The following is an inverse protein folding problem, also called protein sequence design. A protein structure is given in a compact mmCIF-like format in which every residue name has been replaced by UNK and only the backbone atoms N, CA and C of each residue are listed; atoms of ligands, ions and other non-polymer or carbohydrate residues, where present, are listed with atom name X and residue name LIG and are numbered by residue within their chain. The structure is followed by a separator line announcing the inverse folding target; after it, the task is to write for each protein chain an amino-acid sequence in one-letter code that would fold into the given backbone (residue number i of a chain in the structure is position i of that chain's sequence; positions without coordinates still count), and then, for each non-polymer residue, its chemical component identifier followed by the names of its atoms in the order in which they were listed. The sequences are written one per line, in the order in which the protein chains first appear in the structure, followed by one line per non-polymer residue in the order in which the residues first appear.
data_IF_961237060145
#
_entry.id   IF_961237060145
#
_cell.length_a   1.000
_cell.length_b   1.000
_cell.length_c   1.000
_cell.angle_alpha   90.00
_cell.angle_beta   90.00
_cell.angle_gamma   90.00
#
_symmetry.space_group_name_H-M   'P 1'
#
loop_
_entity.id
_entity.type
_entity.pdbx_description
1 polymer ?
#
# COMPACT_ATOMS: atom_id res chain seq x y z
N UNK A 1 9.04 6.61 8.89
CA UNK A 1 7.78 5.83 8.53
C UNK A 1 7.46 4.96 9.69
N UNK A 2 6.42 4.88 9.78
CA UNK A 2 5.61 4.03 11.29
C UNK A 2 5.70 2.66 10.64
N UNK A 3 6.14 1.68 11.58
CA UNK A 3 6.16 0.04 11.03
C UNK A 3 4.56 0.25 10.90
N UNK A 4 3.52 0.27 12.41
CA UNK A 4 2.06 -0.50 11.75
C UNK A 4 1.04 0.34 11.61
N UNK A 5 1.34 1.78 12.73
CA UNK A 5 0.86 2.56 13.04
C UNK A 5 -0.62 3.30 12.21
N UNK A 6 0.27 3.49 10.82
CA UNK A 6 -0.25 4.29 9.52
C UNK A 6 -1.17 3.42 9.02
N UNK A 7 -0.94 2.05 8.58
CA UNK A 7 -1.41 0.77 8.04
C UNK A 7 -2.92 1.28 8.39
N UNK A 8 -3.72 1.02 6.96
CA UNK A 8 -5.37 0.66 6.86
C UNK A 8 -6.15 -0.20 8.14
N UNK A 9 -5.59 -1.00 8.36
CA UNK A 9 -6.05 -1.91 10.02
C UNK A 9 -6.10 -1.23 10.77
N UNK A 10 -4.63 -1.01 11.34
CA UNK A 10 -4.54 0.04 13.02
C UNK A 10 -5.04 1.52 13.01
N UNK A 11 -5.79 1.76 11.96
CA UNK A 11 -7.05 3.21 11.91
C UNK A 11 -8.23 3.34 11.99
N UNK A 12 -8.70 2.43 11.06
CA UNK A 12 -10.20 1.94 10.45
C UNK A 12 -10.17 0.95 11.25
N UNK A 13 -11.73 1.29 11.87
CA UNK A 13 -12.08 0.17 12.51
C UNK A 13 -13.77 -0.14 12.44
N UNK A 14 -14.24 0.53 11.73
CA UNK A 14 -15.74 0.83 11.08
C UNK A 14 -16.08 1.21 10.26
N UNK A 15 -16.88 0.69 9.21
CA UNK A 15 -17.71 1.58 7.77
C UNK A 15 -17.92 2.58 8.81
N UNK A 16 -17.95 3.64 7.53
CA UNK A 16 -18.72 5.15 7.70
C UNK A 16 -19.15 5.80 6.42
N UNK A 17 -19.96 6.85 6.40
CA UNK A 17 -20.80 6.93 5.14
C UNK A 17 -20.01 8.55 4.54
N UNK A 18 -19.00 8.78 5.53
CA UNK A 18 -17.73 9.93 4.90
C UNK A 18 -16.50 9.88 5.34
N UNK A 19 -15.25 11.06 4.49
CA UNK A 19 -14.12 10.83 4.81
C UNK A 19 -14.44 11.81 6.40
N UNK A 20 -14.94 12.64 6.22
CA UNK A 20 -15.20 13.66 7.96
C UNK A 20 -16.10 12.90 8.98
N UNK A 21 -16.70 11.97 8.71
CA UNK A 21 -17.11 10.59 9.68
C UNK A 21 -15.66 9.93 10.48
N UNK A 22 -14.97 9.45 9.23
CA UNK A 22 -13.77 8.51 9.26
C UNK A 22 -13.22 9.29 9.89
N UNK A 23 -12.64 10.66 10.15
CA UNK A 23 -11.72 11.32 10.41
C UNK A 23 -12.45 11.39 12.23
N UNK A 24 -13.51 11.45 12.77
CA UNK A 24 -14.19 11.74 13.94
C UNK A 24 -14.17 10.31 14.54
N UNK A 25 -14.13 9.20 13.74
CA UNK A 25 -14.66 7.86 14.43
C UNK A 25 -13.34 6.84 14.70
N UNK A 26 -12.43 6.83 13.45
CA UNK A 26 -10.98 5.96 13.50
C UNK A 26 -10.25 6.40 14.25
N UNK A 27 -9.68 5.31 14.78
CA UNK A 27 -8.32 5.48 15.49
C UNK A 27 -7.44 6.05 14.71
N UNK A 28 -6.72 7.33 14.86
CA UNK A 28 -5.70 8.32 14.47
C UNK A 28 -4.54 8.27 15.03
N UNK A 29 -4.60 8.21 16.87
CA UNK A 29 -4.04 8.47 17.97
C UNK A 29 -2.26 8.38 17.40
N UNK A 30 -2.11 7.14 17.27
CA UNK A 30 -0.53 6.66 17.17
C UNK A 30 -0.35 6.92 15.60
N UNK A 31 -0.97 7.10 14.62
CA UNK A 31 -0.45 7.80 13.40
C UNK A 31 -0.30 9.43 13.58
N UNK A 32 -1.15 10.05 14.17
CA UNK A 32 -0.96 11.45 14.37
C UNK A 32 0.07 12.12 15.43
N UNK A 33 0.36 11.12 16.53
CA UNK A 33 1.90 11.27 17.20
C UNK A 33 2.99 11.01 16.30
N UNK A 34 3.20 10.23 15.25
CA UNK A 34 4.38 9.96 14.48
C UNK A 34 4.53 11.33 13.28
N UNK A 35 3.27 11.10 12.74
CA UNK A 35 3.59 12.52 11.77
C UNK A 35 4.03 14.07 12.21
N UNK A 36 3.15 14.10 14.18
CA UNK A 36 3.49 15.18 14.42
C UNK A 36 4.52 15.46 15.52
N UNK A 37 5.06 14.26 15.58
CA UNK A 37 6.70 14.17 15.81
C UNK A 37 7.84 14.84 14.85
N UNK A 38 7.73 13.92 13.72
CA UNK A 38 7.96 14.18 12.19
C UNK A 38 8.23 15.61 11.99
N UNK A 39 7.09 16.36 12.11
CA UNK A 39 7.02 17.87 11.70
C UNK A 39 7.63 18.35 12.75
N UNK A 40 7.42 18.48 14.03
CA UNK A 40 7.68 19.10 15.06
C UNK A 40 9.45 19.06 15.01
N UNK A 41 10.33 18.21 14.58
CA UNK A 41 11.55 17.77 14.38
C UNK A 41 11.91 17.83 12.73
N UNK A 42 11.36 18.20 12.09
CA UNK A 42 12.00 18.77 10.64
C UNK A 42 12.31 17.19 9.96
N UNK A 43 11.64 16.14 10.43
CA UNK A 43 11.81 14.59 9.11
C UNK A 43 11.06 14.53 8.62
N UNK A 44 11.01 14.36 7.29
CA UNK A 44 10.06 13.53 6.20
C UNK A 44 8.98 11.93 6.59
N UNK A 45 8.17 12.69 6.54
CA UNK A 45 7.41 11.25 7.24
C UNK A 45 6.81 10.84 5.97
N UNK A 46 7.52 9.21 5.53
CA UNK A 46 6.74 8.68 4.60
C UNK A 46 5.31 7.98 4.90
N UNK A 47 3.98 7.90 4.72
CA UNK A 47 3.06 7.36 5.06
C UNK A 47 2.94 5.89 4.65
N UNK A 48 2.57 4.67 5.53
CA UNK A 48 2.99 3.26 5.50
C UNK A 48 1.68 2.72 5.88
N UNK A 49 0.45 2.42 5.05
CA UNK A 49 0.45 2.39 3.95
C UNK A 49 -1.03 2.47 3.37
N UNK A 50 -1.39 3.10 2.18
CA UNK A 50 -2.68 2.87 1.72
C UNK A 50 -3.61 1.85 1.76
N UNK A 51 -3.05 0.96 0.99
CA UNK A 51 -3.65 0.03 0.64
C UNK A 51 -2.47 -1.47 0.79
N UNK A 52 -3.28 -2.45 1.45
CA UNK A 52 -2.54 -3.65 2.16
C UNK A 52 -3.46 -5.14 2.06
N UNK A 53 -3.08 -6.27 1.69
CA UNK A 53 -4.22 -7.54 1.44
C UNK A 53 -3.70 -8.36 3.00
N UNK A 54 -2.92 -7.60 3.56
CA UNK A 54 -2.38 -7.79 5.30
C UNK A 54 -2.84 -6.54 5.79
N UNK A 55 -3.51 -6.92 7.57
CA UNK A 55 -3.66 -6.01 8.37
C UNK A 55 -4.48 -4.83 7.76
N UNK A 56 -5.44 -5.62 7.07
CA UNK A 56 -6.67 -4.93 6.42
C UNK A 56 -8.04 -4.48 7.48
N UNK A 57 -8.72 -3.58 7.36
CA UNK A 57 -9.76 -3.67 8.67
C UNK A 57 -10.60 -4.61 8.28
N UNK A 58 -11.31 -5.75 9.55
CA UNK A 58 -12.09 -6.37 9.38
C UNK A 58 -13.30 -6.30 9.16
N UNK A 59 -14.12 -4.91 9.20
CA UNK A 59 -15.35 -4.39 9.24
C UNK A 59 -15.13 -4.56 7.84
N UNK A 60 -14.42 -4.51 7.03
CA UNK A 60 -14.82 -4.39 5.53
C UNK A 60 -15.01 -5.34 4.76
N UNK A 61 -14.79 -6.91 5.55
CA UNK A 61 -15.10 -8.16 5.55
C UNK A 61 -16.14 -8.16 4.38
N UNK A 62 -17.47 -7.79 5.33
CA UNK A 62 -18.64 -8.30 4.10
C UNK A 62 -19.11 -7.11 2.91
N UNK A 63 -18.38 -6.48 2.78
CA UNK A 63 -18.60 -5.43 1.82
C UNK A 63 -18.78 -5.97 0.57
N UNK A 64 -19.80 -5.76 -0.28
CA UNK A 64 -20.06 -5.96 -1.83
C UNK A 64 -18.66 -5.20 -2.70
N UNK A 65 -18.52 -4.98 -3.73
CA UNK A 65 -17.48 -4.45 -4.64
C UNK A 65 -17.53 -3.11 -4.19
N UNK A 66 -18.76 -2.65 -4.70
CA UNK A 66 -19.30 -1.10 -4.54
C UNK A 66 -19.44 -0.58 -3.32
N UNK A 67 -19.39 -1.29 -2.46
CA UNK A 67 -19.13 -0.19 -0.80
C UNK A 67 -17.88 -0.35 -0.36
N UNK A 68 -16.85 -1.79 -0.60
CA UNK A 68 -15.31 -1.54 -0.15
C UNK A 68 -14.87 -0.36 -1.38
N UNK A 69 -14.94 0.06 -2.48
CA UNK A 69 -15.02 1.00 -3.48
C UNK A 69 -14.88 2.16 -2.82
N UNK A 70 -16.10 2.70 -1.83
CA UNK A 70 -16.19 4.04 -1.57
C UNK A 70 -16.19 3.83 0.05
N UNK A 71 -15.48 2.69 0.75
CA UNK A 71 -14.66 3.08 2.10
C UNK A 71 -13.13 3.19 1.33
N UNK A 72 -12.73 2.72 0.48
CA UNK A 72 -11.22 3.37 -0.33
C UNK A 72 -11.39 4.51 -0.20
N UNK A 73 -12.33 5.34 -0.80
CA UNK A 73 -12.62 6.71 -1.31
C UNK A 73 -12.51 7.62 -0.10
N UNK A 74 -13.45 7.08 1.41
CA UNK A 74 -13.65 7.94 2.12
C UNK A 74 -12.57 7.49 3.08
N UNK A 75 -11.70 6.23 2.63
CA UNK A 75 -10.11 6.21 3.89
C UNK A 75 -9.11 7.10 3.35
N UNK A 76 -8.91 7.54 1.62
CA UNK A 76 -8.26 8.14 1.18
C UNK A 76 -8.53 9.66 1.37
N UNK A 77 -9.35 9.70 1.27
CA UNK A 77 -9.82 11.14 1.56
C UNK A 77 -9.39 11.74 2.75
N UNK A 78 -9.69 10.91 3.68
CA UNK A 78 -9.32 11.03 5.45
C UNK A 78 -8.34 11.26 5.73
N UNK A 79 -7.39 9.97 5.10
CA UNK A 79 -5.66 10.44 4.54
C UNK A 79 -5.18 12.37 4.09
N UNK A 80 -5.73 12.39 3.56
CA UNK A 80 -5.69 13.98 2.33
C UNK A 80 -6.14 14.58 3.46
N UNK A 81 -7.06 14.24 4.07
CA UNK A 81 -7.48 16.13 5.22
C UNK A 81 -6.62 16.47 6.30
N UNK A 82 -6.32 14.74 6.57
CA UNK A 82 -5.49 14.95 8.01
C UNK A 82 -4.02 14.91 7.88
N UNK A 83 -4.01 14.60 7.00
CA UNK A 83 -1.94 14.93 6.45
C UNK A 83 -1.72 15.27 5.03
N UNK A 84 -2.14 16.99 4.79
CA UNK A 84 -2.23 17.50 3.95
C UNK A 84 -0.93 17.56 3.40
N UNK A 85 0.31 17.71 3.97
CA UNK A 85 1.50 17.98 3.65
C UNK A 85 2.39 16.95 3.27
N UNK A 86 1.80 15.05 3.19
CA UNK A 86 2.42 14.11 2.96
C UNK A 86 3.30 14.36 1.82
N UNK A 87 4.36 13.99 1.86
CA UNK A 87 5.69 14.13 0.67
C UNK A 87 5.93 12.52 -0.09
N UNK A 88 5.40 11.78 0.73
CA UNK A 88 5.83 10.13 0.01
C UNK A 88 4.46 9.41 1.00
N UNK A 89 4.24 8.53 0.14
CA UNK A 89 3.35 7.78 0.52
C UNK A 89 3.79 6.26 -0.40
N UNK A 90 3.41 5.05 0.61
CA UNK A 90 3.28 3.47 0.14
C UNK A 90 1.93 3.71 -0.23
N UNK A 91 1.73 3.75 -1.25
CA UNK A 91 0.14 3.58 -2.05
C UNK A 91 -0.41 2.25 -1.81
N UNK A 92 0.65 0.51 -2.12
CA UNK A 92 0.38 -0.44 -2.43
C UNK A 92 1.50 -1.15 -1.10
N UNK A 93 1.18 -1.82 -0.86
CA UNK A 93 1.96 -2.57 -0.24
C UNK A 93 2.09 -3.93 -0.52
N UNK A 94 2.90 -4.96 -1.15
CA UNK A 94 3.08 -6.34 -1.03
C UNK A 94 2.23 -7.07 -1.94
N UNK A 95 1.90 -6.30 -2.98
CA UNK A 95 0.80 -7.50 -3.64
C UNK A 95 1.57 -8.15 -4.83
N UNK A 96 2.64 -8.83 -5.39
CA UNK A 96 2.52 -9.94 -5.81
C UNK A 96 2.50 -10.94 -5.18
N UNK A 97 2.15 -11.75 -6.29
CA UNK A 97 1.41 -12.88 -6.09
C UNK A 97 2.21 -14.14 -5.08
N UNK A 98 1.52 -14.40 -3.89
CA UNK A 98 1.85 -15.45 -2.60
C UNK A 98 1.76 -13.88 -1.72
N UNK A 99 2.56 -12.80 -1.27
CA UNK A 99 2.27 -12.07 -0.63
C UNK A 99 1.36 -11.78 -0.23
N UNK A 100 0.99 -11.25 1.23
CA UNK A 100 -0.27 -11.12 1.39
C UNK A 100 -1.62 -11.53 1.73
N UNK A 101 -1.54 -12.78 1.45
CA UNK A 101 -2.53 -13.78 1.16
C UNK A 101 -2.94 -14.90 2.31
N UNK A 102 -2.47 -14.83 3.39
CA UNK A 102 -2.83 -15.56 4.59
C UNK A 102 -4.07 -15.68 5.01
N UNK A 103 -3.99 -15.49 6.50
CA UNK A 103 -5.56 -15.53 7.32
C UNK A 103 -5.31 -14.89 8.27
N UNK A 104 -6.02 -13.59 8.38
CA UNK A 104 -6.18 -12.70 9.35
C UNK A 104 -7.34 -12.05 10.64
N UNK A 105 -7.58 -12.26 11.06
CA UNK A 105 -9.13 -12.03 12.20
C UNK A 105 -10.37 -12.92 11.72
N UNK A 106 -9.79 -13.94 11.06
CA UNK A 106 -10.56 -15.37 10.75
C UNK A 106 -10.93 -15.05 9.00
N UNK A 107 -10.53 -14.30 8.46
CA UNK A 107 -10.80 -13.64 7.25
C UNK A 107 -9.85 -14.05 6.10
N UNK A 108 -9.45 -14.83 4.66
CA UNK A 108 -8.73 -14.78 4.05
C UNK A 108 -8.16 -13.30 3.45
N UNK A 109 -6.84 -13.14 3.25
CA UNK A 109 -6.24 -12.16 2.77
C UNK A 109 -6.37 -12.32 1.24
N UNK A 110 -6.25 -13.07 0.54
CA UNK A 110 -6.41 -13.58 -0.70
C UNK A 110 -7.53 -13.49 -1.27
N UNK A 111 -9.10 -13.59 -0.10
CA UNK A 111 -10.29 -13.38 -0.73
C UNK A 111 -10.55 -11.89 -0.98
N UNK A 112 -9.54 -11.19 -0.03
CA UNK A 112 -9.81 -9.59 0.38
C UNK A 112 -9.10 -9.00 -1.17
N UNK A 113 -8.06 -9.82 -1.45
CA UNK A 113 -7.34 -8.70 -2.15
C UNK A 113 -8.08 -9.09 -4.03
N UNK A 114 -8.93 -10.30 -3.69
CA UNK A 114 -9.60 -11.00 -5.15
C UNK A 114 -11.20 -9.41 -5.14
N UNK A 115 -11.60 -9.39 -3.94
CA UNK A 115 -12.30 -8.22 -3.57
C UNK A 115 -12.01 -6.83 -3.94
N UNK A 116 -10.90 -6.38 -3.59
CA UNK A 116 -10.14 -4.96 -3.67
C UNK A 116 -9.94 -5.17 -5.48
N UNK A 117 -9.87 -6.21 -6.33
CA UNK A 117 -9.69 -6.47 -7.37
C UNK A 117 -10.99 -5.88 -7.78
N UNK A 118 -12.26 -6.70 -7.70
CA UNK A 118 -13.48 -5.92 -8.11
C UNK A 118 -13.75 -4.63 -7.57
N UNK A 119 -13.31 -4.45 -6.60
CA UNK A 119 -13.80 -2.81 -6.34
C UNK A 119 -13.67 -2.07 -7.57
N UNK A 120 -12.07 -2.03 -7.13
CA UNK A 120 -10.94 -0.75 -8.08
C UNK A 120 -10.45 -1.26 -9.21
N UNK A 121 -10.78 -2.63 -9.75
CA UNK A 121 -9.91 -3.04 -10.95
C UNK A 121 -11.28 -3.82 -11.96
N UNK A 122 -12.19 -3.30 -11.45
CA UNK A 122 -13.29 -4.07 -12.18
C UNK A 122 -12.96 -5.65 -12.85
N UNK A 123 -12.06 -6.28 -12.05
CA UNK A 123 -11.59 -7.63 -12.66
C UNK A 123 -11.78 -8.93 -11.52
N UNK A 124 -11.70 -10.18 -11.80
CA UNK A 124 -12.24 -11.16 -10.94
C UNK A 124 -10.21 -11.63 -11.00
N UNK A 125 -9.54 -11.21 -11.29
CA UNK A 125 -8.04 -11.77 -11.26
C UNK A 125 -7.21 -10.50 -10.84
N UNK A 126 -6.96 -10.75 -9.59
CA UNK A 126 -6.39 -9.65 -9.10
C UNK A 126 -4.57 -9.14 -9.02
N UNK A 127 -4.22 -10.15 -10.03
CA UNK A 127 -2.99 -10.20 -10.61
C UNK A 127 -2.84 -9.98 -11.95
N UNK A 128 -3.99 -9.28 -12.95
CA UNK A 128 -3.75 -8.38 -13.79
C UNK A 128 -3.47 -6.82 -13.56
N UNK A 129 -3.25 -6.60 -11.94
CA UNK A 129 -2.76 -5.34 -11.30
C UNK A 129 -3.72 -4.37 -11.70
N UNK A 130 -4.99 -4.17 -12.13
CA UNK A 130 -5.86 -3.22 -12.66
C UNK A 130 -6.13 -2.25 -11.22
N UNK A 131 -6.29 -3.18 -10.01
CA UNK A 131 -6.59 -2.55 -9.09
C UNK A 131 -5.57 -1.47 -8.20
N UNK A 132 -4.37 -1.76 -8.32
CA UNK A 132 -3.21 -0.76 -8.25
C UNK A 132 -3.29 -0.07 -9.15
N UNK A 133 -3.14 0.42 -10.23
CA UNK A 133 -3.42 0.92 -11.22
C UNK A 133 -4.26 1.91 -11.14
N UNK A 134 -5.47 1.87 -10.59
CA UNK A 134 -6.55 2.60 -9.77
C UNK A 134 -6.23 3.05 -8.54
N UNK A 135 -5.72 2.54 -7.52
CA UNK A 135 -5.00 2.98 -6.21
C UNK A 135 -4.41 4.06 -6.39
N UNK A 136 -3.76 4.01 -7.48
CA UNK A 136 -2.45 4.96 -7.52
C UNK A 136 -3.11 6.17 -8.26
N UNK A 137 -3.88 5.70 -9.13
CA UNK A 137 -4.99 7.29 -9.48
C UNK A 137 -5.49 7.85 -8.66
N UNK A 138 -6.64 7.43 -7.51
CA UNK A 138 -7.11 7.76 -6.52
C UNK A 138 -6.07 8.52 -5.86
N UNK A 139 -5.09 8.00 -5.41
CA UNK A 139 -3.62 8.29 -4.55
C UNK A 139 -3.23 9.60 -5.26
N UNK A 140 -2.94 10.05 -6.69
CA UNK A 140 -2.49 10.74 -7.33
C UNK A 140 -3.80 12.57 -7.05
N UNK A 141 -4.88 11.58 -7.71
CA UNK A 141 -5.98 12.67 -7.24
C UNK A 141 -6.32 13.43 -6.19
N UNK A 142 -5.61 12.89 -4.81
CA UNK A 142 -5.89 13.65 -3.28
C UNK A 142 -4.14 14.11 -3.18
N UNK A 143 -3.23 13.74 -3.11
CA UNK A 143 -1.56 13.50 -3.29
C UNK A 143 -0.94 14.14 -4.26
N UNK A 144 -1.21 15.29 -4.55
CA UNK A 144 -1.08 15.44 -6.49
C UNK A 144 0.92 15.75 -6.59
N UNK A 145 1.56 16.32 -5.24
CA UNK A 145 2.95 16.32 -4.75
C UNK A 145 3.53 15.31 -4.14
N UNK A 146 2.81 14.26 -4.03
CA UNK A 146 3.56 13.52 -3.28
C UNK A 146 3.94 12.38 -4.31
N UNK A 147 5.16 12.17 -3.36
CA UNK A 147 6.19 10.69 -4.26
C UNK A 147 5.38 9.50 -4.24
N UNK A 148 5.09 8.59 -4.74
CA UNK A 148 3.79 7.70 -4.58
C UNK A 148 4.86 6.40 -4.97
N UNK A 149 4.59 5.38 -4.18
CA UNK A 149 5.26 4.33 -3.91
C UNK A 149 4.71 2.88 -4.10
N UNK A 150 4.99 1.83 -4.85
CA UNK A 150 4.14 0.53 -4.64
C UNK A 150 5.53 -0.26 -3.82
N UNK A 151 5.37 -0.95 -2.66
CA UNK A 151 6.38 -1.43 -1.87
C UNK A 151 6.24 -3.06 -2.05
N UNK A 152 7.66 -3.51 -1.95
CA UNK A 152 7.33 -5.32 -1.98
C UNK A 152 8.83 -5.87 -1.34
N UNK A 153 8.54 -6.74 -1.53
CA UNK A 153 9.50 -7.77 -0.38
C UNK A 153 10.40 -8.54 -1.50
N UNK A 154 11.45 -9.29 -1.50
CA UNK A 154 11.74 -10.21 -2.06
C UNK A 154 12.32 -10.10 -3.44
N UNK A 155 12.34 -8.97 -3.98
CA UNK A 155 12.15 -8.16 -5.20
C UNK A 155 13.95 -8.09 -5.88
N UNK A 156 14.35 -8.81 -4.92
CA UNK A 156 16.08 -8.45 -5.16
C UNK A 156 16.55 -10.29 -5.56
N UNK A 157 15.51 -11.25 -5.40
CA UNK A 157 15.87 -12.48 -5.31
C UNK A 157 15.26 -13.06 -5.96
N UNK A 158 14.42 -14.16 -5.38
CA UNK A 158 13.94 -15.45 -5.81
C UNK A 158 12.39 -14.61 -6.76
N UNK A 159 11.32 -13.51 -6.32
CA UNK A 159 10.28 -13.13 -6.72
C UNK A 159 10.91 -11.89 -8.12
N UNK A 160 11.91 -11.60 -8.00
CA UNK A 160 12.45 -10.25 -9.01
C UNK A 160 11.89 -10.80 -10.60
N UNK A 161 11.38 -11.66 -10.87
CA UNK A 161 10.90 -11.43 -12.17
C UNK A 161 9.15 -11.51 -12.03
N UNK A 162 8.80 -11.70 -11.05
CA UNK A 162 7.24 -11.43 -10.57
C UNK A 162 7.24 -9.87 -10.26
N UNK A 163 8.30 -9.46 -9.90
CA UNK A 163 8.12 -7.70 -9.54
C UNK A 163 8.38 -7.32 -11.04
N UNK A 164 9.39 -7.38 -11.91
CA UNK A 164 9.44 -6.79 -13.26
C UNK A 164 8.23 -6.93 -13.75
N UNK A 165 7.33 -8.22 -13.52
CA UNK A 165 6.22 -8.39 -14.60
C UNK A 165 4.86 -7.23 -13.73
N UNK A 166 5.30 -7.46 -12.68
CA UNK A 166 4.19 -6.07 -11.87
C UNK A 166 4.18 -4.49 -12.93
N UNK A 167 5.74 -4.69 -12.29
CA UNK A 167 5.67 -2.88 -12.53
C UNK A 167 5.60 -2.97 -13.94
N UNK A 168 6.29 -3.65 -14.77
CA UNK A 168 5.70 -3.67 -16.31
C UNK A 168 4.01 -3.59 -16.85
N UNK A 169 3.69 -4.04 -15.99
CA UNK A 169 1.78 -3.90 -16.23
C UNK A 169 1.74 -2.83 -15.59
N UNK A 170 1.99 -2.37 -14.33
CA UNK A 170 1.28 -0.88 -14.01
C UNK A 170 1.70 -0.03 -14.95
N UNK A 171 3.32 0.17 -15.43
CA UNK A 171 3.40 0.89 -16.35
C UNK A 171 2.45 1.31 -17.48
N UNK A 172 2.26 -0.16 -18.09
CA UNK A 172 1.28 -0.39 -19.51
C UNK A 172 0.42 -0.03 -19.15
N UNK A 173 -0.15 0.25 -17.90
CA UNK A 173 -1.62 0.75 -17.86
C UNK A 173 -1.63 2.39 -17.06
N UNK A 174 -0.52 2.91 -17.78
CA UNK A 174 -0.29 4.57 -17.19
C UNK A 174 -0.84 4.83 -15.60
N UNK A 175 -0.13 3.74 -14.89
CA UNK A 175 -0.27 4.06 -13.04
C UNK A 175 0.95 5.34 -13.06
N UNK A 176 0.39 6.24 -12.23
CA UNK A 176 0.84 7.70 -12.06
C UNK A 176 1.86 6.91 -10.61
N UNK A 177 3.03 6.11 -10.97
CA UNK A 177 4.17 5.61 -9.78
C UNK A 177 4.92 6.65 -10.04
N UNK A 178 5.72 6.96 -8.82
CA UNK A 178 7.32 7.82 -9.00
C UNK A 178 8.36 6.81 -8.56
N UNK A 179 7.80 5.74 -7.79
CA UNK A 179 8.93 5.09 -7.17
C UNK A 179 8.33 3.79 -6.67
N UNK A 180 9.72 2.99 -6.48
CA UNK A 180 9.32 1.47 -6.18
C UNK A 180 10.44 1.48 -4.98
N UNK A 181 9.54 0.37 -3.87
CA UNK A 181 10.03 0.47 -2.77
C UNK A 181 10.21 -0.91 -2.29
N UNK A 182 11.84 -1.14 -1.40
CA UNK A 182 11.76 -2.54 -1.87
C UNK A 182 12.32 -2.86 -0.01
N UNK A 183 11.71 -3.50 0.65
CA UNK A 183 11.93 -4.14 2.21
C UNK A 183 13.12 -4.49 1.82
N UNK A 184 13.90 -4.62 1.20
CA UNK A 184 15.34 -5.59 1.44
C UNK A 184 15.71 -6.72 2.62
N UNK A 185 14.83 -6.99 3.09
CA UNK A 185 15.20 -8.03 4.16
C UNK A 185 16.18 -9.04 4.00
N UNK A 186 16.08 -9.27 2.71
CA UNK A 186 17.32 -10.27 1.47
C UNK A 186 18.66 -9.74 1.53
N UNK A 187 19.11 -8.02 1.91
CA UNK A 187 19.99 -7.30 1.57
C UNK A 187 21.22 -8.64 2.64
N UNK A 188 20.60 -8.75 3.93
CA UNK A 188 21.63 -9.82 4.60
C UNK A 188 22.24 -10.85 4.39
N UNK A 189 21.61 -12.12 3.81
CA UNK A 189 21.82 -12.58 2.79
C UNK A 189 22.76 -12.80 1.98
N UNK A 190 22.35 -11.57 0.76
CA UNK A 190 23.90 -11.18 -0.01
C UNK A 190 24.93 -10.53 0.50
N UNK A 191 25.09 -10.30 1.19
CA UNK A 191 26.36 -9.68 2.10
C UNK A 191 27.25 -10.94 2.64
N UNK A 192 26.33 -11.56 3.86
CA UNK A 192 27.31 -12.74 4.25
C UNK A 192 27.28 -14.17 3.37
N UNK A 193 26.59 -13.89 1.98
CA UNK A 193 27.45 -14.60 0.83
C UNK A 193 28.17 -14.67 -0.12
N UNK A 194 28.67 -12.84 -0.07
CA UNK A 194 29.56 -12.23 -0.49
C UNK A 194 29.60 -11.97 -1.56
N UNK A 195 27.91 -11.89 -2.15
CA UNK A 195 26.80 -11.44 -3.14
C UNK A 195 26.43 -10.19 -3.79
N UNK A 196 27.29 -9.06 -3.10
CA UNK A 196 26.74 -7.70 -3.61
C UNK A 196 27.37 -6.90 -4.42
N UNK A 197 28.33 -7.98 -5.97
CA UNK A 197 28.17 -7.41 -7.06
C UNK A 197 27.14 -7.89 -7.65
N UNK A 198 26.40 -9.31 -7.55
CA UNK A 198 25.42 -9.89 -7.99
C UNK A 198 23.98 -9.05 -7.83
N UNK A 199 23.85 -7.88 -6.28
CA UNK A 199 22.80 -7.12 -6.07
C UNK A 199 22.88 -6.27 -6.95
N UNK A 200 24.28 -5.72 -6.99
CA UNK A 200 24.36 -4.29 -7.67
C UNK A 200 23.42 -4.90 -9.96
N UNK A 201 23.64 -6.01 -9.96
CA UNK A 201 23.66 -6.30 -11.00
C UNK A 201 21.88 -6.34 -11.06
N UNK A 202 20.98 -6.89 -10.04
CA UNK A 202 19.96 -7.53 -10.13
C UNK A 202 19.11 -5.70 -10.43
N UNK A 203 19.79 -4.65 -9.53
CA UNK A 203 19.57 -3.06 -9.14
C UNK A 203 19.76 -2.45 -10.52
N UNK A 204 20.17 -2.79 -11.89
CA UNK A 204 20.15 -2.55 -12.96
C UNK A 204 18.95 -3.23 -14.33
N UNK A 205 18.71 -4.37 -13.86
CA UNK A 205 17.64 -5.37 -14.45
C UNK A 205 16.25 -4.86 -14.24
N UNK A 206 16.06 -4.30 -12.64
CA UNK A 206 14.82 -3.41 -12.11
C UNK A 206 14.91 -2.41 -12.66
#
# INVERSE_FOLDING_TARGET
TCENESKWGSIVNCKVSSAQEGIQKWNWKSSDAHYNWCKQNGVLFKFHCLLWTSQWPSCLANCSASELKQQVEYWMDAVAIKYPDLSMIDVVNEAIRGHAEGTENGHSCADFKRLLSQALGNSSDPYDYKWIAEAFRMARKRFPNAVLIYNDYNTFTWQKNDFIDLVASLVKQGAPIDAYGHQSHDLDDYYKNNQITNFGNTLKEI
#
